data_IF_354309473468
#
_entry.id   IF_354309473468
#
_cell.length_a   1.000
_cell.length_b   1.000
_cell.length_c   1.000
_cell.angle_alpha   90.00
_cell.angle_beta   90.00
_cell.angle_gamma   90.00
#
_symmetry.space_group_name_H-M   'P 1'
#
loop_
_entity.id
_entity.type
_entity.pdbx_description
1 polymer ?
#
# COMPACT_ATOMS: atom_id res chain seq x y z
N UNK A 1 -8.78 39.16 5.95
CA UNK A 1 -8.98 39.47 4.30
C UNK A 1 -7.74 38.32 3.47
N UNK A 2 -8.60 36.90 3.19
CA UNK A 2 -7.78 35.98 2.38
C UNK A 2 -8.50 36.68 1.14
N UNK A 3 -7.22 37.06 0.05
CA UNK A 3 -7.38 36.89 -0.90
C UNK A 3 -7.38 35.24 -1.95
N UNK A 4 -8.64 34.78 -2.18
CA UNK A 4 -9.22 33.92 -3.33
C UNK A 4 -8.70 34.79 -4.64
N UNK A 5 -7.66 34.13 -5.38
CA UNK A 5 -7.03 34.49 -6.25
C UNK A 5 -7.95 33.64 -7.67
N UNK A 6 -8.82 34.72 -8.57
CA UNK A 6 -9.94 34.14 -9.61
C UNK A 6 -9.11 34.02 -10.75
N UNK A 7 -9.01 33.06 -11.59
CA UNK A 7 -8.77 32.66 -12.66
C UNK A 7 -10.02 33.28 -13.61
N UNK A 8 -9.83 34.39 -14.39
CA UNK A 8 -10.38 34.71 -15.42
C UNK A 8 -9.93 34.66 -16.53
N UNK A 9 -10.55 33.67 -17.91
CA UNK A 9 -10.75 34.62 -19.45
C UNK A 9 -11.36 34.73 -20.06
N UNK A 10 -10.97 35.82 -20.83
CA UNK A 10 -11.98 36.35 -22.00
C UNK A 10 -12.55 35.58 -22.72
N UNK A 11 -13.24 34.90 -22.77
CA UNK A 11 -13.99 34.43 -24.52
C UNK A 11 -15.32 35.17 -25.11
N UNK A 12 -14.81 36.03 -25.53
CA UNK A 12 -16.28 37.30 -26.37
C UNK A 12 -16.64 38.04 -25.11
N UNK A 13 -18.01 38.51 -25.14
CA UNK A 13 -18.50 39.54 -24.36
C UNK A 13 -18.99 39.66 -23.05
N UNK A 14 -18.57 38.14 -22.56
CA UNK A 14 -18.43 38.07 -21.16
C UNK A 14 -17.71 37.13 -20.21
N UNK A 15 -17.76 37.70 -18.70
CA UNK A 15 -17.03 37.41 -18.16
C UNK A 15 -17.21 36.07 -17.31
N UNK A 16 -16.94 34.99 -17.70
CA UNK A 16 -16.82 33.09 -17.06
C UNK A 16 -16.08 33.36 -15.86
N UNK A 17 -16.45 33.91 -14.10
CA UNK A 17 -15.80 32.97 -13.07
C UNK A 17 -16.63 31.76 -12.76
N UNK A 18 -15.70 30.67 -12.90
CA UNK A 18 -15.52 29.52 -11.95
C UNK A 18 -15.06 29.81 -10.78
N UNK A 19 -16.45 29.73 -10.20
CA UNK A 19 -16.12 29.42 -8.56
C UNK A 19 -15.94 27.98 -8.23
N UNK A 20 -15.01 27.43 -7.85
CA UNK A 20 -15.19 25.85 -7.48
C UNK A 20 -15.12 26.24 -5.66
N UNK A 21 -16.44 25.93 -6.09
CA UNK A 21 -17.30 25.57 -4.51
C UNK A 21 -17.65 24.06 -4.55
N UNK A 22 -16.83 22.82 -4.01
CA UNK A 22 -17.74 22.29 -3.40
C UNK A 22 -16.22 20.60 -3.70
N UNK A 23 -15.77 20.46 -1.90
CA UNK A 23 -15.52 19.47 -1.64
C UNK A 23 -16.34 18.87 -1.48
N UNK A 24 -16.84 18.40 -2.61
CA UNK A 24 -18.18 16.98 -2.50
C UNK A 24 -17.45 15.46 -1.52
N UNK A 25 -17.18 15.71 -0.46
CA UNK A 25 -17.36 14.16 0.07
C UNK A 25 -18.77 13.53 -0.65
N UNK A 26 -18.95 12.87 -1.66
CA UNK A 26 -20.08 11.91 -1.80
C UNK A 26 -19.92 11.08 -0.93
N UNK A 27 -21.49 10.19 -0.74
CA UNK A 27 -20.90 8.84 -0.43
C UNK A 27 -20.66 7.96 -0.55
N UNK A 28 -19.33 7.01 0.02
CA UNK A 28 -19.14 5.69 -0.70
C UNK A 28 -19.87 5.02 -1.69
N UNK A 29 -19.09 4.74 -2.83
CA UNK A 29 -20.05 4.43 -4.18
C UNK A 29 -20.33 2.87 -3.62
N UNK A 30 -20.18 2.74 -2.82
CA UNK A 30 -21.18 1.41 -2.38
C UNK A 30 -21.21 1.36 -0.89
N UNK A 31 -21.72 0.30 -0.01
CA UNK A 31 -21.31 -0.02 1.36
C UNK A 31 -20.48 -1.36 1.51
N UNK A 32 -19.24 -0.83 1.46
CA UNK A 32 -18.44 -1.67 1.87
C UNK A 32 -18.03 -2.68 3.00
N UNK A 33 -17.77 -4.13 2.73
CA UNK A 33 -17.46 -5.13 3.37
C UNK A 33 -16.43 -5.70 3.48
N UNK A 34 -16.07 -6.46 4.88
CA UNK A 34 -15.04 -7.51 4.56
C UNK A 34 -14.97 -8.90 4.00
N UNK A 35 -14.50 -9.23 3.20
CA UNK A 35 -14.41 -10.13 2.13
C UNK A 35 -13.21 -11.33 3.00
N UNK A 36 -13.31 -12.73 2.23
CA UNK A 36 -12.26 -13.72 2.58
C UNK A 36 -11.24 -13.65 0.84
N UNK A 37 -10.22 -13.19 1.58
CA UNK A 37 -9.13 -13.39 0.02
C UNK A 37 -8.59 -14.61 0.20
N UNK A 38 -9.37 -15.37 -0.69
CA UNK A 38 -9.14 -16.96 -1.22
C UNK A 38 -8.43 -17.71 -0.10
N UNK A 39 -9.54 -17.89 0.94
CA UNK A 39 -9.27 -18.94 1.83
C UNK A 39 -8.27 -18.61 3.19
N UNK A 40 -6.72 -17.46 2.55
CA UNK A 40 -6.34 -17.04 3.94
C UNK A 40 -4.63 -18.46 4.18
N UNK A 41 -4.10 -18.01 4.81
CA UNK A 41 -3.25 -19.34 5.48
C UNK A 41 -2.99 -20.34 6.45
N UNK A 42 -2.50 -21.21 6.39
CA UNK A 42 -2.14 -22.37 7.29
C UNK A 42 -2.64 -21.76 8.69
N UNK A 43 -2.98 -22.83 9.61
CA UNK A 43 -3.73 -22.66 11.41
C UNK A 43 -2.05 -22.23 11.73
N UNK A 44 -1.77 -20.90 12.09
CA UNK A 44 -0.97 -20.91 12.62
C UNK A 44 0.13 -19.91 11.90
N UNK A 45 -0.14 -19.64 10.50
CA UNK A 45 0.55 -19.01 9.83
C UNK A 45 -0.05 -17.60 9.96
N UNK A 46 1.29 -16.32 9.52
CA UNK A 46 0.43 -14.91 9.43
C UNK A 46 1.41 -14.69 8.25
N UNK A 47 0.88 -13.36 7.51
CA UNK A 47 0.60 -12.84 6.60
C UNK A 47 1.67 -11.45 7.14
N UNK A 48 2.58 -11.10 6.69
CA UNK A 48 3.37 -9.82 7.37
C UNK A 48 3.48 -8.73 6.68
N UNK A 49 3.87 -8.65 5.02
CA UNK A 49 4.52 -7.79 4.45
C UNK A 49 3.12 -8.22 3.12
N UNK A 50 2.93 -7.00 2.27
CA UNK A 50 1.92 -7.24 1.20
C UNK A 50 2.41 -6.02 0.61
N UNK A 51 2.87 -5.90 -0.89
CA UNK A 51 3.16 -5.42 -2.24
C UNK A 51 2.36 -5.56 -3.11
N UNK A 52 1.95 -4.77 -4.24
CA UNK A 52 1.53 -4.96 -5.74
C UNK A 52 3.05 -5.29 -6.16
N UNK A 53 2.79 -5.60 -7.40
CA UNK A 53 4.43 -6.52 -8.44
C UNK A 53 3.80 -6.48 -9.42
N UNK A 54 3.88 -5.90 -10.49
CA UNK A 54 3.97 -6.19 -12.05
C UNK A 54 4.65 -6.97 -12.60
N UNK A 55 4.00 -8.11 -12.88
CA UNK A 55 5.04 -9.06 -13.88
C UNK A 55 5.22 -8.81 -14.92
N UNK A 56 4.84 -7.83 -15.74
CA UNK A 56 5.58 -7.96 -16.82
C UNK A 56 5.36 -6.10 -17.93
N UNK A 57 5.25 -5.19 -16.07
CA UNK A 57 5.53 -3.80 -15.98
C UNK A 57 4.77 -3.31 -17.07
N UNK A 58 4.68 -2.32 -18.39
CA UNK A 58 3.63 -1.56 -18.89
C UNK A 58 3.20 -2.38 -19.76
N UNK A 59 3.42 -3.88 -19.89
CA UNK A 59 2.61 -5.10 -20.60
C UNK A 59 1.20 -5.21 -20.63
N UNK A 60 0.49 -6.57 -20.90
CA UNK A 60 -1.11 -6.35 -20.73
C UNK A 60 -1.47 -7.13 -19.61
N UNK A 61 -0.32 -7.50 -19.05
CA UNK A 61 -0.83 -7.79 -17.82
C UNK A 61 -1.25 -6.90 -16.09
N UNK A 62 -1.87 -7.72 -15.23
CA UNK A 62 -2.36 -6.53 -14.47
C UNK A 62 -1.48 -6.78 -13.35
N UNK A 63 -1.32 -5.67 -12.49
CA UNK A 63 -0.11 -6.00 -11.18
C UNK A 63 -1.21 -6.65 -10.19
N UNK A 64 -0.15 -7.89 -9.19
CA UNK A 64 -0.48 -8.73 -8.50
C UNK A 64 -0.35 -8.53 -7.19
N UNK A 65 -1.29 -8.69 -6.30
CA UNK A 65 -0.79 -8.62 -4.77
C UNK A 65 -0.37 -9.88 -4.49
N UNK A 66 1.13 -9.60 -4.03
CA UNK A 66 1.57 -10.10 -3.15
C UNK A 66 2.19 -10.09 -1.45
N UNK A 67 1.74 -11.29 -1.12
CA UNK A 67 1.59 -11.22 0.17
C UNK A 67 3.09 -12.04 0.78
N UNK A 68 3.80 -11.82 1.66
CA UNK A 68 4.92 -12.44 2.12
C UNK A 68 4.66 -12.50 3.72
N UNK A 69 5.01 -13.65 4.58
CA UNK A 69 4.72 -13.76 6.08
C UNK A 69 5.32 -15.16 6.60
N UNK A 70 4.83 -16.10 7.46
CA UNK A 70 5.19 -17.13 8.09
C UNK A 70 4.20 -17.90 7.82
N UNK A 71 4.03 -18.89 6.93
CA UNK A 71 3.34 -19.43 6.35
C UNK A 71 3.96 -20.76 5.57
N UNK A 72 2.97 -21.63 5.15
CA UNK A 72 3.62 -23.13 4.62
C UNK A 72 1.77 -23.73 2.87
N UNK A 73 1.05 -22.92 3.17
CA UNK A 73 0.31 -23.01 2.53
C UNK A 73 -0.49 -21.54 2.67
N UNK A 74 -1.53 -21.03 1.71
CA UNK A 74 -2.43 -19.68 1.34
C UNK A 74 -3.23 -20.13 0.35
N UNK A 75 -4.34 -20.36 0.85
CA UNK A 75 -5.93 -20.78 -0.22
C UNK A 75 -5.60 -21.95 -0.55
N UNK A 76 -5.21 -23.20 0.07
CA UNK A 76 -5.03 -24.61 0.15
C UNK A 76 -4.07 -24.86 -0.95
N UNK A 77 -3.12 -23.78 -0.87
CA UNK A 77 -2.20 -23.72 -2.43
C UNK A 77 -0.91 -23.63 -1.42
N UNK A 78 -0.09 -25.16 -1.52
CA UNK A 78 1.55 -24.75 -0.74
C UNK A 78 2.16 -23.53 -1.31
N UNK A 79 2.59 -23.26 -0.48
CA UNK A 79 3.24 -22.10 -1.19
C UNK A 79 4.47 -21.35 0.46
N UNK A 80 6.11 -21.61 0.13
CA UNK A 80 6.54 -21.23 1.35
C UNK A 80 6.76 -19.96 1.56
N UNK A 81 6.54 -19.64 2.70
CA UNK A 81 6.58 -17.69 3.17
C UNK A 81 5.57 -16.92 2.29
N UNK A 82 5.57 -17.01 1.16
CA UNK A 82 5.69 -16.28 -0.38
C UNK A 82 4.76 -16.61 -1.10
N UNK A 83 3.90 -15.76 -1.66
CA UNK A 83 2.90 -15.91 -2.71
C UNK A 83 2.29 -15.03 -3.26
N UNK A 84 1.38 -14.84 -4.32
CA UNK A 84 0.94 -14.01 -5.19
C UNK A 84 -0.31 -14.15 -5.29
N UNK A 85 -1.57 -13.03 -5.43
CA UNK A 85 -2.84 -13.41 -5.90
C UNK A 85 -3.21 -12.91 -7.27
N UNK A 86 -3.68 -13.45 -8.17
CA UNK A 86 -4.04 -13.37 -9.64
C UNK A 86 -4.79 -12.43 -10.36
N UNK A 87 -6.22 -12.35 -9.33
CA UNK A 87 -6.99 -12.02 -9.41
C UNK A 87 -8.23 -13.08 -8.52
N UNK A 88 -7.64 -14.39 -9.16
CA UNK A 88 -8.65 -15.60 -8.71
C UNK A 88 -8.21 -16.44 -7.55
N UNK A 89 -6.83 -16.46 -7.37
CA UNK A 89 -5.99 -17.48 -7.25
C UNK A 89 -5.09 -17.22 -5.98
N UNK A 90 -4.51 -17.86 -5.43
CA UNK A 90 -2.94 -17.66 -4.71
C UNK A 90 -2.13 -18.68 -5.23
N UNK A 91 -1.32 -18.51 -5.85
CA UNK A 91 0.02 -19.09 -6.59
C UNK A 91 1.18 -18.42 -6.04
N UNK A 92 1.99 -19.66 -5.68
CA UNK A 92 3.20 -19.86 -4.91
C UNK A 92 4.67 -19.38 -6.12
N UNK A 93 5.56 -18.37 -5.63
CA UNK A 93 6.55 -17.38 -7.03
C UNK A 93 7.44 -19.06 -5.98
N UNK A 94 7.66 -19.56 -7.26
CA UNK A 94 8.22 -20.86 -7.47
C UNK A 94 8.75 -21.41 -6.38
N UNK A 95 9.95 -22.01 -5.53
CA UNK A 95 9.90 -22.78 -4.69
C UNK A 95 10.01 -21.79 -3.10
N UNK A 96 9.53 -20.54 -3.17
CA UNK A 96 9.65 -19.58 -2.25
C UNK A 96 10.80 -19.67 -1.67
N UNK A 97 10.37 -19.26 -0.41
CA UNK A 97 11.85 -19.49 0.59
C UNK A 97 11.76 -19.92 1.98
N UNK A 98 12.64 -20.52 2.62
CA UNK A 98 12.49 -21.33 3.79
C UNK A 98 12.39 -20.41 4.95
N UNK A 99 12.15 -19.18 5.12
CA UNK A 99 11.40 -18.17 6.41
C UNK A 99 11.03 -17.20 6.30
N UNK A 100 10.19 -16.56 7.79
CA UNK A 100 9.18 -15.35 7.38
C UNK A 100 9.78 -14.32 6.55
N UNK A 101 8.91 -13.85 6.00
CA UNK A 101 9.57 -12.80 4.77
C UNK A 101 8.78 -11.24 5.92
N UNK A 102 9.20 -10.26 6.12
CA UNK A 102 9.22 -9.32 6.52
C UNK A 102 8.93 -8.07 6.32
N UNK A 103 9.44 -8.22 4.74
CA UNK A 103 9.02 -6.67 3.98
C UNK A 103 9.36 -7.25 2.44
N UNK A 104 8.10 -6.30 1.66
CA UNK A 104 8.37 -7.09 -0.13
C UNK A 104 8.51 -5.11 -0.24
N UNK A 105 9.04 -4.98 -1.31
CA UNK A 105 9.06 -3.83 -2.20
C UNK A 105 9.39 -4.29 -3.75
N UNK A 106 9.39 -3.02 -4.52
CA UNK A 106 9.98 -3.62 -6.07
C UNK A 106 10.78 -2.57 -6.28
N UNK A 107 12.19 -3.26 -7.18
CA UNK A 107 13.15 -2.39 -7.38
C UNK A 107 13.31 -2.33 -9.03
N UNK A 108 13.12 -1.32 -9.57
CA UNK A 108 13.40 -0.56 -11.12
C UNK A 108 14.53 -0.32 -11.31
N UNK A 109 15.92 -1.30 -11.73
CA UNK A 109 17.14 -1.03 -12.05
C UNK A 109 17.18 0.05 -13.38
N UNK A 110 16.38 0.48 -14.29
CA UNK A 110 16.41 1.41 -15.44
C UNK A 110 15.46 2.29 -15.39
N UNK A 111 14.68 2.37 -13.92
CA UNK A 111 13.32 3.43 -13.87
C UNK A 111 12.63 3.63 -14.37
N UNK A 112 11.85 4.35 -15.68
CA UNK A 112 11.10 4.78 -16.09
C UNK A 112 11.70 3.68 -17.69
N UNK A 113 12.50 2.88 -17.90
CA UNK A 113 12.82 2.30 -18.93
C UNK A 113 12.02 0.89 -19.09
N UNK A 114 12.45 -0.29 -20.14
CA UNK A 114 11.84 -0.96 -20.70
C UNK A 114 11.27 -1.97 -19.93
N UNK A 115 12.43 -2.70 -18.64
CA UNK A 115 12.84 -3.94 -17.83
C UNK A 115 11.43 -3.57 -16.78
N UNK A 116 11.19 -4.98 -16.64
CA UNK A 116 10.02 -4.56 -15.69
C UNK A 116 10.74 -4.64 -14.08
N UNK A 117 9.92 -4.11 -13.40
CA UNK A 117 10.38 -4.08 -11.78
C UNK A 117 10.51 -5.39 -11.34
N UNK A 118 12.03 -5.59 -10.90
CA UNK A 118 11.68 -6.90 -10.20
C UNK A 118 11.23 -6.89 -8.14
N UNK A 119 10.71 -7.83 -7.77
CA UNK A 119 9.85 -8.18 -6.67
C UNK A 119 11.30 -8.36 -6.05
N UNK A 120 11.09 -7.50 -4.79
CA UNK A 120 11.84 -7.99 -3.29
C UNK A 120 11.54 -8.39 -2.12
N UNK A 121 12.06 -9.83 -1.64
CA UNK A 121 11.33 -10.14 -0.17
C UNK A 121 12.77 -10.05 0.79
N UNK A 122 12.57 -9.43 1.52
CA UNK A 122 13.27 -9.27 3.37
C UNK A 122 12.93 -9.97 3.66
N UNK A 123 13.77 -10.45 4.95
CA UNK A 123 13.28 -11.48 6.11
C UNK A 123 14.22 -11.94 7.00
N UNK A 124 13.95 -13.12 7.19
CA UNK A 124 14.30 -13.92 8.30
C UNK A 124 14.90 -15.53 7.54
N UNK A 125 14.97 -15.43 6.36
CA UNK A 125 15.35 -16.97 5.13
C UNK A 125 16.82 -17.01 5.09
N UNK A 126 17.42 -18.01 4.98
CA UNK A 126 18.47 -18.27 4.35
C UNK A 126 18.77 -19.16 3.20
N UNK A 127 17.73 -19.25 2.53
CA UNK A 127 17.40 -19.56 0.89
C UNK A 127 16.09 -19.42 0.65
N UNK A 128 16.66 -18.88 -0.99
CA UNK A 128 15.39 -18.48 -2.01
C UNK A 128 15.31 -19.37 -3.25
N UNK A 129 14.14 -20.12 -3.57
CA UNK A 129 14.27 -20.83 -4.52
C UNK A 129 15.13 -22.26 -4.83
N UNK A 130 15.42 -22.49 -3.39
CA UNK A 130 16.40 -23.99 -2.95
C UNK A 130 18.05 -23.23 -3.15
N UNK A 131 18.49 -22.24 -3.28
CA UNK A 131 19.44 -21.23 -3.48
C UNK A 131 20.12 -20.39 -2.23
N UNK A 132 21.14 -20.68 -2.14
CA UNK A 132 21.48 -19.39 -0.94
C UNK A 132 21.31 -18.40 -1.09
N UNK A 133 20.37 -17.56 -0.12
CA UNK A 133 20.22 -16.34 -0.10
C UNK A 133 19.96 -15.70 0.82
N UNK A 134 20.65 -14.86 1.59
CA UNK A 134 20.84 -14.37 3.20
C UNK A 134 19.75 -13.06 3.51
N UNK A 135 18.79 -13.69 3.91
CA UNK A 135 17.77 -12.49 4.43
C UNK A 135 17.01 -11.51 3.58
N UNK A 136 17.66 -11.81 2.03
CA UNK A 136 17.51 -10.55 1.24
C UNK A 136 17.85 -11.94 -0.52
N UNK A 137 16.57 -11.34 -0.97
CA UNK A 137 16.56 -11.68 -2.49
C UNK A 137 15.78 -11.10 -3.66
N UNK A 138 15.61 -11.02 -4.50
CA UNK A 138 14.94 -10.59 -5.78
C UNK A 138 14.03 -11.98 -6.41
N UNK A 139 13.30 -11.45 -7.15
CA UNK A 139 12.56 -12.21 -7.99
C UNK A 139 12.20 -11.45 -9.27
N UNK A 140 12.90 -12.26 -10.41
CA UNK A 140 12.60 -11.82 -11.47
C UNK A 140 12.25 -11.78 -12.87
N UNK A 141 10.85 -12.69 -12.07
CA UNK A 141 10.14 -12.97 -12.92
C UNK A 141 9.85 -14.61 -13.02
N UNK A 142 10.74 -15.28 -13.22
CA UNK A 142 10.93 -16.66 -13.42
C UNK A 142 11.75 -17.28 -11.56
N UNK A 143 12.72 -16.95 -11.28
CA UNK A 143 13.19 -17.41 -10.07
C UNK A 143 13.65 -16.19 -9.31
N UNK A 144 13.99 -17.06 -7.88
CA UNK A 144 14.60 -16.01 -6.59
C UNK A 144 15.87 -15.91 -7.29
N UNK A 145 17.20 -14.92 -7.15
CA UNK A 145 18.50 -14.57 -7.25
C UNK A 145 19.09 -14.02 -5.52
N UNK A 146 19.69 -14.33 -5.32
CA UNK A 146 20.30 -13.88 -4.31
C UNK A 146 21.22 -12.47 -4.35
N UNK A 147 20.69 -11.26 -3.88
CA UNK A 147 21.31 -9.88 -3.83
C UNK A 147 22.67 -9.59 -3.17
N UNK A 148 23.91 -10.58 -3.84
CA UNK A 148 25.19 -10.70 -3.33
C UNK A 148 25.24 -11.85 -2.29
N UNK A 149 25.86 -11.56 -1.35
CA UNK A 149 26.36 -12.16 -0.12
C UNK A 149 25.19 -11.97 1.05
N UNK A 150 23.94 -10.96 0.63
CA UNK A 150 23.05 -11.09 1.43
C UNK A 150 23.62 -10.74 2.93
N UNK A 151 22.92 -10.52 4.22
CA UNK A 151 22.94 -10.09 4.94
C UNK A 151 23.03 -11.07 6.30
N UNK A 152 24.15 -10.71 7.39
CA UNK A 152 24.04 -11.27 8.12
C UNK A 152 23.23 -11.93 9.87
N UNK A 153 21.96 -10.53 9.66
CA UNK A 153 20.72 -10.57 10.60
C UNK A 153 19.42 -10.10 9.45
N UNK A 154 18.76 -9.84 10.49
CA UNK A 154 17.24 -9.94 9.64
C UNK A 154 16.73 -8.68 8.74
N UNK A 155 16.12 -8.72 7.84
CA UNK A 155 16.34 -6.93 7.13
C UNK A 155 14.51 -6.72 7.71
N UNK A 156 14.44 -5.70 7.55
CA UNK A 156 13.06 -5.21 8.70
C UNK A 156 12.04 -4.62 7.60
N UNK A 157 13.07 -3.65 6.90
CA UNK A 157 12.13 -3.01 5.91
C UNK A 157 13.13 -2.64 4.66
N UNK A 158 12.60 -2.66 3.35
CA UNK A 158 13.50 -1.82 2.06
C UNK A 158 12.29 -1.02 1.88
N UNK A 159 12.88 -0.05 0.92
CA UNK A 159 12.73 0.61 -0.04
C UNK A 159 13.66 0.69 -1.33
N UNK A 160 12.85 1.29 -2.08
CA UNK A 160 13.42 1.77 -3.89
C UNK A 160 14.04 3.00 -3.21
N UNK A 161 14.93 3.92 -3.97
CA UNK A 161 15.51 5.20 -3.71
C UNK A 161 16.33 5.56 -5.04
N UNK A 162 15.72 6.41 -5.29
CA UNK A 162 16.77 7.07 -6.58
C UNK A 162 17.72 7.98 -6.30
N UNK A 163 19.15 7.98 -6.40
CA UNK A 163 19.72 9.06 -5.42
C UNK A 163 19.94 10.13 -6.00
N UNK A 164 19.39 10.69 -7.46
CA UNK A 164 19.96 11.41 -8.34
C UNK A 164 18.46 12.16 -8.76
N UNK A 165 17.24 11.20 -8.25
CA UNK A 165 16.17 11.33 -8.79
C UNK A 165 15.35 11.34 -9.77
N UNK A 166 14.26 11.93 -10.26
CA UNK A 166 13.67 10.84 -12.00
C UNK A 166 14.68 11.63 -13.06
N UNK A 167 14.82 11.05 -14.01
CA UNK A 167 15.65 11.22 -15.25
C UNK A 167 17.45 11.48 -14.71
N UNK A 168 17.81 11.31 -13.57
CA UNK A 168 19.01 11.53 -13.46
C UNK A 168 20.13 10.71 -13.92
N UNK A 169 20.99 10.90 -13.94
CA UNK A 169 22.22 9.84 -14.43
C UNK A 169 22.62 8.29 -13.56
N UNK A 170 22.02 8.57 -12.32
CA UNK A 170 22.33 7.07 -11.75
C UNK A 170 20.94 6.11 -11.80
N UNK A 171 21.29 4.82 -11.71
CA UNK A 171 19.97 4.06 -11.35
C UNK A 171 19.74 3.91 -10.47
N UNK A 172 17.91 3.53 -9.92
CA UNK A 172 17.27 3.48 -8.72
C UNK A 172 18.21 2.18 -7.91
N UNK A 173 18.36 2.39 -6.46
CA UNK A 173 19.13 1.49 -5.60
C UNK A 173 18.05 1.47 -4.91
N UNK A 174 18.18 -0.11 -3.96
CA UNK A 174 17.77 -0.63 -2.98
C UNK A 174 17.99 -0.30 -1.75
N UNK A 175 17.16 0.53 -0.96
CA UNK A 175 17.97 0.56 0.76
C UNK A 175 17.46 -0.37 1.53
N UNK A 176 18.15 -1.30 2.29
CA UNK A 176 17.66 -1.87 3.31
C UNK A 176 18.20 -1.79 4.71
N UNK A 177 16.77 -1.78 5.44
CA UNK A 177 17.53 -1.73 7.03
C UNK A 177 16.93 -2.76 8.18
N UNK A 178 17.47 -3.14 8.85
CA UNK A 178 16.82 -3.73 9.85
C UNK A 178 18.43 -4.47 11.20
N UNK A 179 18.61 -5.33 11.69
CA UNK A 179 19.38 -5.40 12.56
C UNK A 179 20.90 -5.63 12.25
N UNK A 180 20.75 -5.53 11.09
CA UNK A 180 22.46 -6.61 10.57
C UNK A 180 23.50 -5.34 10.81
N UNK A 181 24.90 -5.92 10.87
CA UNK A 181 25.93 -5.18 10.72
C UNK A 181 26.96 -6.04 9.50
N UNK A 182 26.30 -6.34 8.84
CA UNK A 182 26.81 -6.63 7.59
C UNK A 182 26.23 -6.67 6.01
N UNK A 183 26.89 -6.45 5.12
CA UNK A 183 25.81 -6.51 4.09
C UNK A 183 26.74 -6.79 2.78
N UNK A 184 26.51 -8.00 2.11
CA UNK A 184 27.47 -8.29 0.92
C UNK A 184 28.89 -8.34 1.25
N UNK A 185 29.50 -8.98 2.94
CA UNK A 185 30.52 -9.06 3.30
C UNK A 185 31.34 -7.75 4.08
N UNK A 186 30.51 -6.22 3.80
CA UNK A 186 31.04 -5.30 3.77
C UNK A 186 30.15 -4.93 5.18
N UNK A 187 31.08 -4.37 6.58
CA UNK A 187 30.77 -3.62 7.58
C UNK A 187 29.41 -2.69 7.34
N UNK A 188 28.76 -2.34 8.10
CA UNK A 188 27.32 -1.36 7.62
C UNK A 188 26.77 -1.12 9.19
N UNK A 189 26.16 -0.21 9.28
CA UNK A 189 25.49 0.55 10.63
C UNK A 189 23.79 0.20 10.11
N UNK A 190 23.33 -1.02 10.34
CA UNK A 190 22.20 -1.73 10.46
C UNK A 190 21.48 -0.87 8.93
N UNK A 191 21.86 -0.41 8.13
CA UNK A 191 21.54 0.28 6.62
C UNK A 191 22.40 0.01 5.68
N UNK A 192 21.80 -0.47 4.49
CA UNK A 192 22.87 -0.44 3.27
C UNK A 192 22.06 -0.09 2.18
N UNK A 193 22.83 0.25 1.31
CA UNK A 193 22.19 0.60 -0.27
C UNK A 193 22.87 -0.55 -1.52
N UNK A 194 21.99 -1.05 -2.41
CA UNK A 194 22.13 -1.72 -3.64
C UNK A 194 22.25 -0.86 -4.65
N UNK A 195 23.56 -1.25 -5.43
CA UNK A 195 23.14 -0.51 -6.51
C UNK A 195 23.42 -1.40 -7.99
N UNK A 196 22.98 -2.36 -7.83
CA UNK A 196 22.38 -3.36 -8.96
C UNK A 196 23.71 -4.46 -8.73
N UNK A 197 24.87 -4.29 -8.34
CA UNK A 197 25.87 -5.26 -8.33
C UNK A 197 26.36 -6.10 -6.98
N UNK A 198 26.69 -4.41 -6.10
CA UNK A 198 26.82 -4.81 -4.92
C UNK A 198 26.22 -4.03 -3.65
N UNK A 199 26.39 -4.12 -2.43
CA UNK A 199 25.81 -3.72 -1.14
C UNK A 199 27.22 -3.00 -0.64
N UNK A 200 26.59 -1.57 -0.30
CA UNK A 200 27.38 -0.73 -0.03
C UNK A 200 27.09 0.22 1.34
N UNK A 201 27.73 0.45 2.33
CA UNK A 201 27.33 1.26 3.80
C UNK A 201 26.63 2.72 3.28
N UNK A 202 26.10 2.86 4.08
CA UNK A 202 25.82 4.54 4.41
C UNK A 202 26.85 5.40 5.21
N UNK A 203 27.27 6.58 5.15
CA UNK A 203 28.12 7.10 5.85
C UNK A 203 27.59 7.18 7.53
N UNK A 204 28.80 6.93 8.85
CA UNK A 204 28.41 6.74 9.98
C UNK A 204 27.31 7.83 10.20
N UNK A 205 26.49 7.52 10.89
CA UNK A 205 25.42 7.90 11.91
C UNK A 205 24.16 7.62 12.51
N UNK A 206 24.01 6.23 11.68
CA UNK A 206 23.23 5.17 12.66
C UNK A 206 23.63 4.68 13.22
N UNK A 207 23.35 4.19 14.82
CA UNK A 207 24.05 3.45 15.64
C UNK A 207 23.19 2.39 16.60
N UNK A 208 21.93 2.52 16.08
CA UNK A 208 21.05 1.59 16.61
C UNK A 208 20.22 0.40 15.69
N UNK A 209 20.08 -0.46 16.07
CA UNK A 209 19.14 -1.15 14.68
C UNK A 209 17.38 -0.67 14.70
N UNK A 210 17.03 -0.77 12.87
CA UNK A 210 16.57 0.29 12.15
C UNK A 210 14.55 -0.64 11.79
N UNK A 211 13.62 -0.43 11.94
CA UNK A 211 12.71 -0.94 12.03
C UNK A 211 11.70 -0.52 10.67
N UNK A 212 12.05 0.79 10.01
CA UNK A 212 11.11 1.36 9.46
C UNK A 212 12.14 2.10 8.17
N UNK A 213 12.73 2.33 6.54
CA UNK A 213 12.94 3.01 5.83
C UNK A 213 11.96 3.65 4.79
N UNK A 214 12.02 4.32 4.68
CA UNK A 214 11.16 4.90 3.05
C UNK A 214 11.90 6.24 2.26
N UNK A 215 11.74 5.62 1.14
CA UNK A 215 12.42 7.18 0.12
C UNK A 215 11.13 8.31 0.35
N UNK A 216 11.75 9.29 0.33
CA UNK A 216 10.64 10.45 0.75
C UNK A 216 10.65 11.67 -0.39
N UNK A 217 10.26 12.06 -0.80
CA UNK A 217 10.44 13.52 -1.83
C UNK A 217 10.01 14.70 -1.17
N UNK A 218 10.59 15.70 -0.59
CA UNK A 218 9.84 16.97 0.09
C UNK A 218 9.12 17.94 -0.41
N UNK A 219 9.27 17.59 -2.20
CA UNK A 219 8.88 18.59 -3.23
C UNK A 219 7.94 18.15 -4.14
N UNK A 220 7.93 16.78 -4.36
CA UNK A 220 7.46 16.22 -5.31
C UNK A 220 8.06 15.65 -6.83
N UNK A 221 7.34 16.45 -7.24
CA UNK A 221 8.00 16.67 -8.96
C UNK A 221 8.78 17.80 -9.31
N UNK A 222 9.06 18.26 -7.99
CA UNK A 222 10.06 19.71 -7.50
C UNK A 222 11.66 19.49 -7.87
N UNK A 223 12.45 20.44 -7.73
CA UNK A 223 13.45 20.43 -7.94
C UNK A 223 14.78 19.44 -7.00
N UNK A 224 13.84 19.29 -5.49
CA UNK A 224 14.61 18.30 -4.59
C UNK A 224 14.41 17.08 -5.32
N UNK A 225 15.97 15.89 -4.74
CA UNK A 225 15.65 14.86 -4.77
C UNK A 225 15.41 14.04 -3.68
N UNK A 226 14.70 12.50 -3.93
CA UNK A 226 14.53 12.03 -2.75
C UNK A 226 15.25 11.80 -1.80
N UNK A 227 14.78 11.66 -0.83
CA UNK A 227 15.65 11.68 0.39
C UNK A 227 15.62 10.16 1.33
N UNK A 228 16.34 8.87 1.88
CA UNK A 228 15.99 8.14 2.52
C UNK A 228 15.82 9.11 3.97
N UNK A 229 14.72 7.99 4.57
CA UNK A 229 14.35 8.32 6.07
C UNK A 229 14.58 7.35 6.49
N UNK A 230 15.13 6.77 7.77
CA UNK A 230 15.23 5.45 8.31
C UNK A 230 14.61 5.80 9.65
N UNK A 231 13.68 4.76 10.58
CA UNK A 231 13.76 5.05 11.85
C UNK A 231 13.86 3.88 12.53
N UNK A 232 13.74 3.73 14.37
CA UNK A 232 13.67 2.34 15.12
C UNK A 232 13.96 2.67 16.47
N UNK A 233 14.69 2.24 16.75
CA UNK A 233 15.68 2.70 18.07
C UNK A 233 16.45 4.24 18.09
N UNK A 234 16.54 4.44 16.68
CA UNK A 234 16.63 6.09 17.01
C UNK A 234 15.85 6.45 16.41
N UNK A 235 15.57 8.10 17.01
CA UNK A 235 14.81 8.90 16.20
C UNK A 235 14.41 9.10 14.74
N UNK A 236 13.69 9.23 14.09
CA UNK A 236 13.75 9.63 12.65
C UNK A 236 14.85 10.77 12.25
N UNK A 237 15.19 10.10 10.97
CA UNK A 237 16.95 10.36 10.72
C UNK A 237 16.43 10.51 9.52
N UNK A 238 17.04 11.50 8.80
CA UNK A 238 17.39 11.59 7.06
C UNK A 238 19.02 11.64 6.29
N UNK A 239 18.84 10.78 5.55
CA UNK A 239 20.15 11.10 4.43
C UNK A 239 20.18 12.05 4.08
N UNK A 240 21.04 13.47 3.73
CA UNK A 240 21.15 14.77 3.38
C UNK A 240 22.51 14.25 2.50
N UNK A 241 22.80 14.25 1.20
CA UNK A 241 23.84 15.11 0.78
C UNK A 241 25.13 14.41 1.48
N UNK A 242 25.52 13.20 1.36
CA UNK A 242 25.85 12.18 2.39
C UNK A 242 25.88 12.14 3.21
N UNK A 243 25.22 13.10 4.30
CA UNK A 243 25.44 13.12 5.73
C UNK A 243 24.06 12.38 6.48
N UNK A 244 24.01 11.74 7.70
CA UNK A 244 22.46 11.36 7.81
C UNK A 244 22.49 12.94 9.19
N UNK A 245 20.90 13.14 9.29
CA UNK A 245 20.49 14.25 10.46
C UNK A 245 19.54 14.07 10.80
N UNK A 246 19.38 14.24 12.18
CA UNK A 246 18.20 14.22 12.92
C UNK A 246 17.43 15.06 12.38
N UNK A 247 15.80 14.12 11.98
CA UNK A 247 14.53 15.16 11.64
C UNK A 247 14.10 16.23 12.92
N UNK A 248 13.79 17.22 12.64
CA UNK A 248 13.33 18.06 13.86
C UNK A 248 12.09 18.46 13.82
N UNK A 249 11.11 18.32 14.75
CA UNK A 249 11.48 17.63 15.90
C UNK A 249 11.32 16.18 15.81
N UNK A 250 12.43 15.43 16.79
CA UNK A 250 12.51 14.48 16.80
C UNK A 250 11.57 13.34 17.43
N UNK A 251 11.52 12.28 16.87
CA UNK A 251 10.44 11.59 16.98
C UNK A 251 10.92 10.15 17.05
N UNK A 252 10.75 9.48 18.33
CA UNK A 252 10.70 7.73 18.26
C UNK A 252 9.79 6.98 18.02
N UNK A 253 10.23 5.27 18.22
CA UNK A 253 9.21 4.45 17.99
C UNK A 253 8.19 4.70 17.07
N UNK A 254 9.03 4.95 15.90
CA UNK A 254 8.30 4.75 14.57
C UNK A 254 8.25 3.28 13.87
N UNK A 255 7.26 3.00 13.52
CA UNK A 255 7.32 1.41 12.71
C UNK A 255 6.92 1.31 11.51
N UNK A 256 6.33 2.51 10.87
CA UNK A 256 5.99 2.43 9.59
C UNK A 256 5.93 3.83 8.89
N UNK A 257 5.83 4.44 7.86
CA UNK A 257 6.21 5.52 6.76
C UNK A 257 5.06 5.29 6.00
N UNK A 258 4.85 6.61 5.15
CA UNK A 258 4.23 6.43 4.28
C UNK A 258 4.16 8.37 3.22
N UNK A 259 3.54 8.40 2.50
CA UNK A 259 3.13 9.71 2.20
C UNK A 259 1.61 9.65 2.03
N UNK A 260 0.92 10.51 2.74
CA UNK A 260 -0.16 10.82 2.37
C UNK A 260 -1.03 12.51 2.01
N UNK A 261 -1.60 11.99 0.60
CA UNK A 261 -2.25 12.98 -0.17
C UNK A 261 -3.92 13.19 0.37
N UNK A 262 -4.03 14.01 1.18
CA UNK A 262 -5.37 14.17 1.42
C UNK A 262 -6.34 14.98 0.29
N UNK A 263 -6.37 14.96 -1.06
CA UNK A 263 -6.65 16.22 -1.95
C UNK A 263 -6.24 15.16 -3.57
N UNK A 264 -5.70 14.37 -3.70
CA UNK A 264 -5.33 13.34 -4.78
C UNK A 264 -4.70 14.39 -6.04
N UNK A 265 -5.53 14.50 -6.55
CA UNK A 265 -4.83 15.66 -8.11
C UNK A 265 -4.60 16.98 -7.36
N UNK A 266 -5.55 17.34 -6.61
CA UNK A 266 -5.87 18.82 -5.85
C UNK A 266 -4.14 19.58 -5.60
N UNK A 267 -4.48 21.24 -4.71
CA UNK A 267 -3.08 21.45 -4.43
C UNK A 267 -2.53 21.06 -3.56
N UNK A 268 -2.75 20.31 -3.11
CA UNK A 268 -2.04 20.01 -1.94
C UNK A 268 -1.13 19.11 -1.80
N UNK A 269 0.33 19.00 -1.54
CA UNK A 269 1.87 18.06 -1.76
C UNK A 269 1.33 16.60 -0.70
N UNK A 270 1.68 15.77 -1.20
CA UNK A 270 1.55 14.56 -0.37
C UNK A 270 2.50 14.82 0.46
N UNK A 271 1.93 14.26 2.24
CA UNK A 271 2.64 14.74 3.49
C UNK A 271 3.36 13.63 3.93
N UNK A 272 4.66 13.73 4.30
CA UNK A 272 4.59 12.57 4.90
C UNK A 272 4.44 12.13 6.14
N UNK A 273 3.83 10.81 6.40
CA UNK A 273 2.62 10.65 7.65
C UNK A 273 3.75 9.31 8.18
N UNK A 274 3.65 9.28 9.11
CA UNK A 274 4.56 8.03 10.38
C UNK A 274 3.73 7.66 11.33
N UNK A 275 3.87 6.53 11.30
CA UNK A 275 3.32 5.70 12.49
C UNK A 275 4.06 4.68 13.31
N UNK A 276 3.30 4.53 14.45
CA UNK A 276 4.14 3.69 15.39
C UNK A 276 4.33 3.50 17.19
N UNK A 277 4.38 3.88 17.81
CA UNK A 277 4.24 3.75 19.36
C UNK A 277 4.03 4.65 19.89
N UNK A 278 4.29 5.73 19.57
CA UNK A 278 4.23 6.89 19.71
C UNK A 278 2.70 7.81 20.39
N UNK A 279 2.94 8.20 21.55
CA UNK A 279 1.44 9.08 21.93
C UNK A 279 1.65 10.85 22.23
N UNK A 280 2.65 11.04 22.10
CA UNK A 280 3.06 12.86 22.22
C UNK A 280 4.55 13.46 21.52
N UNK A 281 3.91 13.85 20.63
CA UNK A 281 4.79 14.42 19.85
C UNK A 281 4.68 16.42 20.01
N UNK A 282 6.00 16.62 20.03
CA UNK A 282 6.06 18.38 20.33
C UNK A 282 5.06 18.74 21.47
N UNK A 283 4.95 17.99 22.76
CA UNK A 283 3.85 18.61 23.42
C UNK A 283 2.48 18.44 23.14
N UNK A 284 2.08 17.53 22.11
CA UNK A 284 0.81 17.86 21.74
C UNK A 284 0.29 16.14 22.00
N UNK A 285 -0.25 15.57 22.00
CA UNK A 285 -1.03 14.25 22.12
C UNK A 285 -1.27 14.01 20.31
N UNK A 286 -0.61 13.01 20.15
CA UNK A 286 -0.74 12.43 18.49
C UNK A 286 -1.11 11.28 18.54
N UNK A 287 -0.87 10.16 19.52
CA UNK A 287 -1.69 9.02 19.45
C UNK A 287 -1.33 8.04 18.05
N UNK A 288 -0.23 8.08 17.75
CA UNK A 288 0.59 6.74 17.28
C UNK A 288 0.17 6.83 15.62
N UNK A 289 -0.14 7.90 15.37
CA UNK A 289 -0.05 8.71 13.81
C UNK A 289 -0.32 10.11 13.61
N UNK A 290 1.05 10.79 12.64
CA UNK A 290 1.27 12.18 12.76
C UNK A 290 1.05 12.26 11.44
N UNK A 291 1.29 13.57 10.81
CA UNK A 291 2.06 13.75 9.18
C UNK A 291 2.86 15.35 9.52
N UNK A 292 3.85 15.20 8.38
CA UNK A 292 4.99 16.45 8.83
C UNK A 292 4.14 17.66 8.28
N UNK A 293 3.69 18.92 8.38
CA UNK A 293 3.37 20.00 7.35
C UNK A 293 4.33 21.25 7.06
N UNK A 294 5.51 20.36 7.25
CA UNK A 294 6.64 21.48 6.23
C UNK A 294 7.40 21.77 7.65
N UNK A 295 7.10 21.97 8.72
CA UNK A 295 7.13 22.97 10.19
C UNK A 295 6.89 22.38 11.22
N UNK A 296 6.20 21.70 11.32
CA UNK A 296 5.57 20.48 12.78
C UNK A 296 5.23 19.65 12.32
N UNK A 297 4.94 18.27 13.58
CA UNK A 297 4.18 17.16 13.29
C UNK A 297 2.63 17.77 13.39
N UNK A 298 1.60 17.17 12.80
CA UNK A 298 0.53 17.09 13.92
C UNK A 298 -0.34 16.22 13.42
N UNK A 299 -1.45 16.24 14.58
CA UNK A 299 -1.89 15.00 14.70
C UNK A 299 -3.26 14.71 13.50
N UNK A 300 -3.51 13.22 13.84
CA UNK A 300 -4.61 13.02 13.13
C UNK A 300 -6.18 12.68 14.15
N UNK A 301 -6.42 13.91 14.05
CA UNK A 301 -7.62 13.94 14.77
C UNK A 301 -6.88 13.68 16.57
N UNK A 302 -7.45 12.84 17.50
CA UNK A 302 -7.31 12.23 18.59
C UNK A 302 -6.45 11.27 18.56
N UNK A 303 -6.26 10.75 16.70
CA UNK A 303 -5.19 9.41 17.19
C UNK A 303 -6.07 7.78 17.31
N UNK A 304 -5.53 7.26 17.21
CA UNK A 304 -5.36 5.60 17.62
C UNK A 304 -5.10 5.43 19.00
N UNK A 305 -6.26 4.74 19.96
CA UNK A 305 -6.05 4.08 21.30
C UNK A 305 -5.87 2.71 21.26
N UNK A 306 -4.40 2.01 21.80
CA UNK A 306 -4.76 0.71 22.12
C UNK A 306 -2.66 0.77 22.33
N UNK A 307 -2.32 -0.39 21.25
CA UNK A 307 -0.56 -0.11 21.60
C UNK A 307 -0.12 -0.21 20.81
N UNK A 308 0.14 -0.16 19.31
CA UNK A 308 0.41 0.78 17.84
C UNK A 308 0.00 0.78 16.79
N UNK A 309 0.02 1.53 15.93
CA UNK A 309 0.26 1.23 14.65
C UNK A 309 0.86 0.86 14.20
N UNK A 310 1.27 -0.12 12.96
CA UNK A 310 2.37 -0.81 12.41
C UNK A 310 2.07 -0.58 11.01
N UNK A 311 1.16 -0.55 10.27
CA UNK A 311 1.26 -0.39 8.51
C UNK A 311 0.08 1.30 8.64
N UNK A 312 0.61 2.02 7.62
CA UNK A 312 -0.08 2.58 6.97
C UNK A 312 -0.34 2.04 5.74
N UNK A 313 -1.51 2.47 4.85
CA UNK A 313 -1.91 2.95 3.14
C UNK A 313 -2.81 3.82 2.71
N UNK A 314 -2.39 4.15 1.62
CA UNK A 314 -3.96 4.92 1.05
C UNK A 314 -4.55 4.10 0.90
N UNK A 315 -6.13 4.38 0.23
CA UNK A 315 -6.86 3.27 -0.20
C UNK A 315 -7.55 4.17 -0.97
N UNK A 316 -7.95 4.51 -2.18
CA UNK A 316 -9.07 4.68 -2.65
C UNK A 316 -10.15 4.44 -3.11
N UNK A 317 -11.18 4.30 -2.83
CA UNK A 317 -12.26 3.12 -3.29
C UNK A 317 -13.34 3.44 -4.80
N UNK A 318 -12.90 4.36 -5.42
CA UNK A 318 -13.30 4.42 -6.69
C UNK A 318 -12.53 5.24 -7.59
N UNK A 319 -11.00 4.97 -7.29
CA UNK A 319 -10.01 4.99 -7.95
C UNK A 319 -9.75 6.44 -8.56
N UNK A 320 -9.77 6.72 -9.91
CA UNK A 320 -9.92 7.89 -10.22
C UNK A 320 -11.06 8.87 -10.20
N UNK A 321 -11.93 8.75 -9.40
CA UNK A 321 -13.05 8.87 -9.14
C UNK A 321 -13.49 10.26 -8.55
N UNK A 322 -14.41 10.80 -8.02
CA UNK A 322 -14.51 11.75 -7.11
C UNK A 322 -14.05 12.06 -5.62
N UNK A 323 -14.15 10.75 -5.19
CA UNK A 323 -14.25 10.49 -3.61
C UNK A 323 -12.71 10.56 -3.73
N UNK A 324 -12.33 11.48 -2.72
CA UNK A 324 -10.81 11.58 -2.51
C UNK A 324 -10.50 10.28 -1.36
N UNK A 325 -8.87 10.05 -1.49
CA UNK A 325 -8.31 9.14 -0.89
C UNK A 325 -8.39 9.17 0.86
N UNK A 326 -8.27 7.58 1.19
CA UNK A 326 -8.56 7.52 2.85
C UNK A 326 -7.42 7.02 3.23
N UNK A 327 -6.87 7.91 4.50
CA UNK A 327 -5.10 7.55 4.67
C UNK A 327 -6.11 5.68 6.15
N UNK A 328 -5.68 4.56 5.32
CA UNK A 328 -5.68 3.62 6.41
C UNK A 328 -4.92 2.89 7.54
N UNK A 329 -5.25 2.82 8.62
CA UNK A 329 -4.19 2.11 9.68
C UNK A 329 -5.25 0.73 10.01
N UNK A 330 -3.55 -0.02 9.86
CA UNK A 330 -3.44 -1.27 10.85
C UNK A 330 -2.31 -1.42 11.69
N UNK A 331 -2.93 -2.58 12.82
CA UNK A 331 -1.68 -2.54 14.06
C UNK A 331 -2.26 -3.34 15.00
N UNK A 332 -2.05 -2.70 16.00
CA UNK A 332 -2.69 -3.88 17.83
C UNK A 332 -3.18 -2.73 18.26
N UNK A 333 -4.18 -1.77 17.95
CA UNK A 333 -5.13 -0.36 18.08
C UNK A 333 -6.53 -0.98 18.74
N UNK A 334 -6.71 -0.76 19.71
CA UNK A 334 -8.69 -1.30 19.45
C UNK A 334 -10.02 -0.33 19.49
N UNK A 335 -9.12 1.22 20.13
CA UNK A 335 -10.27 2.10 19.61
C UNK A 335 -9.84 3.40 18.69
N UNK A 336 -11.24 4.08 17.90
CA UNK A 336 -10.69 5.54 17.64
C UNK A 336 -10.68 6.46 18.69
N UNK A 337 -10.21 7.54 18.07
CA UNK A 337 -10.01 8.74 18.81
C UNK A 337 -11.19 9.27 19.54
N UNK A 338 -12.28 8.87 18.70
CA UNK A 338 -13.93 9.09 19.68
C UNK A 338 -14.27 7.99 19.99
N UNK A 339 -13.42 7.32 20.47
CA UNK A 339 -14.02 5.66 21.64
C UNK A 339 -14.72 4.50 20.92
N UNK A 340 -14.73 5.07 19.55
CA UNK A 340 -15.76 3.45 18.72
C UNK A 340 -14.68 2.45 18.93
N UNK A 341 -15.21 1.58 18.60
CA UNK A 341 -14.28 -0.04 18.31
C UNK A 341 -13.71 -0.09 17.19
N UNK A 342 -12.67 0.14 16.71
CA UNK A 342 -11.93 -0.18 15.24
C UNK A 342 -11.09 -1.78 14.83
N UNK A 343 -10.80 -2.13 16.21
CA UNK A 343 -10.39 -3.57 16.07
C UNK A 343 -9.13 -4.03 15.08
N UNK A 344 -8.20 -3.47 15.51
CA UNK A 344 -7.00 -3.50 14.59
C UNK A 344 -7.00 -2.12 13.31
N UNK A 345 -7.88 -2.04 12.66
CA UNK A 345 -7.93 -0.77 11.29
C UNK A 345 -9.02 0.24 11.37
N UNK A 346 -8.38 1.07 10.96
CA UNK A 346 -9.53 2.01 10.78
C UNK A 346 -9.12 3.29 9.53
N UNK A 347 -9.95 3.93 9.13
CA UNK A 347 -9.63 4.51 7.82
C UNK A 347 -9.85 6.08 8.69
N UNK A 348 -9.23 6.80 7.88
CA UNK A 348 -9.33 8.61 7.79
C UNK A 348 -9.93 8.97 6.65
N UNK A 349 -11.09 9.69 7.81
CA UNK A 349 -12.24 10.08 6.77
C UNK A 349 -11.91 11.49 5.99
N UNK A 350 -10.84 12.21 6.59
CA UNK A 350 -10.33 13.84 6.64
C UNK A 350 -10.62 14.60 7.96
N UNK A 351 -11.25 14.38 8.69
CA UNK A 351 -11.97 14.58 10.19
C UNK A 351 -11.58 13.60 11.69
N UNK A 352 -11.81 12.66 11.04
CA UNK A 352 -11.34 11.43 12.37
C UNK A 352 -11.52 10.25 11.83
N UNK A 353 -11.03 9.37 12.14
CA UNK A 353 -10.53 7.98 12.63
C UNK A 353 -12.30 7.03 12.42
N UNK A 354 -12.83 6.44 11.74
CA UNK A 354 -13.48 5.68 11.44
C UNK A 354 -13.55 4.08 11.52
N UNK A 355 -13.96 3.19 11.95
CA UNK A 355 -13.40 1.55 12.22
C UNK A 355 -14.41 1.27 11.03
N UNK A 356 -13.46 -0.03 10.06
CA UNK A 356 -13.82 -0.91 8.90
C UNK A 356 -14.99 -1.84 9.08
N UNK A 357 -16.03 -1.53 9.61
CA UNK A 357 -17.15 -2.47 10.10
C UNK A 357 -17.05 -2.90 11.71
N UNK A 358 -16.62 -3.89 11.80
CA UNK A 358 -16.55 -4.46 13.33
C UNK A 358 -15.37 -4.62 13.45
N UNK A 359 -13.93 -4.61 12.55
CA UNK A 359 -12.87 -4.43 12.21
C UNK A 359 -12.48 -6.04 12.36
N UNK A 360 -11.00 -6.71 12.82
CA UNK A 360 -10.43 -7.98 12.71
C UNK A 360 -10.47 -7.87 13.58
N UNK A 361 -10.81 -9.67 13.92
CA UNK A 361 -11.20 -10.17 15.00
C UNK A 361 -9.91 -11.46 15.23
N UNK A 362 -9.94 -11.96 16.77
CA UNK A 362 -8.86 -12.83 16.88
C UNK A 362 -7.02 -12.32 16.80
N UNK A 363 -6.47 -13.04 16.92
CA UNK A 363 -4.89 -12.65 16.65
C UNK A 363 -4.41 -11.87 17.72
N UNK A 364 -2.96 -10.53 17.33
CA UNK A 364 -2.61 -9.77 17.98
C UNK A 364 -2.47 -8.51 17.29
N UNK A 365 -2.32 -8.89 15.70
CA UNK A 365 -1.78 -7.46 15.19
C UNK A 365 -1.70 -7.71 13.24
N UNK A 366 -2.45 -6.75 13.25
CA UNK A 366 -2.47 -6.55 11.53
C UNK A 366 -1.03 -6.19 11.41
N UNK A 367 -0.69 -6.31 10.84
CA UNK A 367 1.08 -6.71 10.10
C UNK A 367 1.28 -5.52 9.12
N UNK A 368 0.32 -5.42 8.23
CA UNK A 368 0.51 -4.90 6.56
C UNK A 368 -0.78 -4.53 6.53
N UNK A 369 -1.12 -3.37 5.89
CA UNK A 369 -2.31 -3.33 5.02
C UNK A 369 -1.62 -2.35 3.68
N UNK A 370 -2.51 -2.77 2.79
CA UNK A 370 -2.64 -1.97 0.91
C UNK A 370 -3.47 -2.45 0.17
N UNK A 371 -3.41 -0.99 -0.15
CA UNK A 371 -4.88 -0.40 -1.40
C UNK A 371 -3.97 -1.60 -2.53
N UNK A 372 -4.98 -2.43 -2.98
CA UNK A 372 -4.32 -2.86 -4.71
C UNK A 372 -6.02 -3.07 -5.16
N UNK A 373 -5.56 -2.54 -6.99
CA UNK A 373 -6.15 -2.45 -7.67
C UNK A 373 -6.48 -3.77 -8.78
N UNK A 374 -7.15 -4.61 -8.93
CA UNK A 374 -7.07 -6.15 -9.59
C UNK A 374 -6.85 -5.74 -11.05
N UNK A 375 -7.20 -4.21 -11.55
CA UNK A 375 -7.00 -4.05 -13.02
C UNK A 375 -7.12 -3.03 -13.51
N UNK A 376 -5.84 -1.73 -12.20
CA UNK A 376 -5.22 -0.68 -12.63
C UNK A 376 -6.36 0.21 -13.20
N UNK A 377 -6.08 0.15 -13.81
CA UNK A 377 -6.99 1.77 -14.55
C UNK A 377 -8.27 1.26 -15.22
N UNK A 378 -8.26 0.21 -15.15
CA UNK A 378 -10.12 -0.49 -15.24
C UNK A 378 -10.95 0.04 -14.81
N UNK A 379 -12.28 -0.80 -14.64
CA UNK A 379 -13.19 -0.46 -14.21
C UNK A 379 -13.79 -0.78 -13.12
N UNK A 380 -12.72 -2.04 -12.04
CA UNK A 380 -12.74 -2.53 -10.87
C UNK A 380 -12.60 -1.77 -10.02
N UNK A 381 -13.30 -1.54 -8.58
CA UNK A 381 -12.70 -0.22 -7.51
C UNK A 381 -11.45 -0.94 -6.74
N UNK A 382 -10.63 -0.38 -6.63
CA UNK A 382 -9.50 -0.48 -5.94
C UNK A 382 -9.83 -1.38 -4.40
N UNK A 383 -9.33 -2.02 -3.88
CA UNK A 383 -9.71 -2.76 -2.45
C UNK A 383 -8.70 -2.47 -1.92
N UNK A 384 -8.99 -2.57 -0.44
CA UNK A 384 -8.34 -2.51 0.72
C UNK A 384 -7.57 -3.80 1.53
N UNK A 385 -6.73 -4.33 1.27
CA UNK A 385 -6.27 -5.38 2.21
C UNK A 385 -5.71 -5.62 3.21
N UNK A 386 -5.99 -6.35 3.92
CA UNK A 386 -4.99 -6.43 5.17
C UNK A 386 -4.90 -7.51 5.70
N UNK A 387 -3.78 -7.74 6.07
CA UNK A 387 -2.81 -8.84 6.00
C UNK A 387 -2.23 -8.96 7.56
N UNK A 388 -2.11 -9.97 8.93
CA UNK A 388 -2.23 -10.37 10.55
C UNK A 388 -2.23 -11.86 10.39
N UNK A 389 -2.36 -12.06 11.65
CA UNK A 389 -2.54 -13.15 12.45
C UNK A 389 -4.28 -13.60 12.85
N UNK A 390 -5.07 -12.52 12.32
CA UNK A 390 -6.38 -12.51 12.44
C UNK A 390 -7.07 -13.29 12.09
N UNK A 391 -8.45 -13.68 12.60
CA UNK A 391 -9.12 -15.06 12.54
C UNK A 391 -10.68 -14.66 12.00
N UNK A 392 -10.86 -13.60 12.47
CA UNK A 392 -12.48 -12.96 11.62
C UNK A 392 -12.10 -11.94 11.10
N UNK A 393 -12.35 -11.34 10.21
CA UNK A 393 -12.89 -9.76 9.44
C UNK A 393 -14.23 -9.64 9.50
N UNK A 394 -14.93 -8.74 9.69
CA UNK A 394 -16.39 -8.28 9.95
C UNK A 394 -17.11 -9.89 10.98
N UNK A 395 -17.75 -10.26 10.05
CA UNK A 395 -18.75 -11.52 9.65
C UNK A 395 -17.88 -12.98 9.66
N UNK A 396 -17.10 -12.39 8.66
CA UNK A 396 -16.22 -13.46 7.80
C UNK A 396 -15.48 -14.47 8.99
N UNK A 397 -15.55 -15.56 8.60
CA UNK A 397 -13.96 -16.48 9.21
C UNK A 397 -12.86 -16.43 8.30
N UNK A 398 -11.99 -15.88 8.56
CA UNK A 398 -10.36 -15.37 7.65
C UNK A 398 -9.72 -16.36 8.33
N UNK A 399 -8.60 -15.99 7.74
CA UNK A 399 -6.83 -16.56 8.46
C UNK A 399 -5.90 -15.53 7.75
N UNK A 400 -5.51 -14.36 9.06
CA UNK A 400 -4.10 -14.18 8.44
C UNK A 400 -4.28 -12.73 7.18
N UNK A 401 -5.68 -12.46 6.34
CA UNK A 401 -5.64 -12.30 5.56
C UNK A 401 -7.15 -11.74 4.84
N UNK A 402 -7.07 -10.45 4.56
CA UNK A 402 -8.85 -10.51 4.10
C UNK A 402 -8.66 -9.41 3.60
N UNK A 403 -9.77 -8.62 2.75
CA UNK A 403 -10.35 -7.28 1.53
C UNK A 403 -11.40 -6.67 2.14
N UNK A 404 -11.75 -5.69 2.15
CA UNK A 404 -12.69 -4.38 2.45
C UNK A 404 -12.64 -3.97 0.98
N UNK A 405 -14.38 -3.73 0.55
CA UNK A 405 -13.90 -3.03 -0.06
C UNK A 405 -15.88 -3.22 -1.43
N UNK A 406 -15.95 -3.02 -2.00
CA UNK A 406 -17.04 -3.08 -2.85
C UNK A 406 -17.20 -4.00 -4.27
N UNK A 407 -17.81 -5.43 -3.45
CA UNK A 407 -17.77 -7.32 -4.24
C UNK A 407 -18.68 -7.17 -4.98
N UNK A 408 -19.59 -5.93 -4.84
CA UNK A 408 -20.66 -6.18 -5.82
C UNK A 408 -20.08 -5.40 -7.31
N UNK A 409 -18.64 -5.08 -7.16
CA UNK A 409 -18.05 -4.86 -8.82
C UNK A 409 -16.92 -5.36 -8.92
N UNK A 410 -16.69 -5.91 -8.30
CA UNK A 410 -15.06 -6.82 -8.00
C UNK A 410 -14.83 -7.96 -8.14
N UNK A 411 -15.75 -9.30 -8.35
CA UNK A 411 -15.84 -10.44 -8.96
C UNK A 411 -15.40 -10.81 -9.96
N UNK A 412 -16.87 -10.66 -10.52
CA UNK A 412 -16.83 -10.58 -11.89
C UNK A 412 -18.26 -9.48 -12.12
N UNK A 413 -17.85 -8.44 -13.32
CA UNK A 413 -18.22 -7.65 -13.90
C UNK A 413 -19.97 -8.18 -14.53
N UNK A 414 -19.95 -9.54 -15.31
CA UNK A 414 -20.91 -10.24 -15.61
C UNK A 414 -22.09 -10.80 -14.77
N UNK A 415 -21.73 -11.09 -13.51
CA UNK A 415 -22.49 -11.63 -12.27
C UNK A 415 -23.20 -10.16 -11.53
N UNK A 416 -23.43 -9.50 -12.29
CA UNK A 416 -24.32 -8.24 -11.62
C UNK A 416 -24.92 -7.90 -10.82
N UNK A 417 -25.75 -9.08 -10.14
CA UNK A 417 -26.68 -9.29 -8.93
C UNK A 417 -25.91 -9.44 -7.66
N UNK A 418 -24.45 -10.38 -8.12
CA UNK A 418 -23.68 -10.75 -7.01
C UNK A 418 -24.14 -11.78 -6.66
N UNK A 419 -25.11 -12.73 -7.47
CA UNK A 419 -25.48 -13.66 -6.80
C UNK A 419 -24.40 -15.21 -7.21
N UNK A 420 -23.14 -14.76 -7.38
CA UNK A 420 -22.07 -15.90 -7.39
C UNK A 420 -22.37 -16.99 -8.69
N UNK A 421 -21.57 -17.41 -9.49
CA UNK A 421 -21.58 -18.02 -10.29
C UNK A 421 -20.52 -17.91 -11.66
N UNK A 422 -21.21 -18.35 -12.49
CA UNK A 422 -21.08 -17.63 -14.67
C UNK A 422 -22.42 -17.11 -14.08
N UNK A 423 -22.23 -15.75 -14.98
CA UNK A 423 -23.25 -15.27 -15.79
C UNK A 423 -24.28 -15.49 -16.12
N UNK A 424 -25.39 -14.84 -15.81
CA UNK A 424 -26.52 -15.82 -15.69
C UNK A 424 -27.77 -14.65 -15.98
N UNK A 425 -29.40 -15.17 -16.64
CA UNK A 425 -30.06 -14.25 -17.59
C UNK A 425 -30.60 -12.99 -16.29
N UNK A 426 -30.87 -13.62 -14.90
CA UNK A 426 -30.63 -12.50 -14.13
C UNK A 426 -29.84 -11.11 -13.91
N UNK A 427 -28.50 -11.89 -14.18
CA UNK A 427 -27.76 -10.47 -14.07
C UNK A 427 -27.82 -9.19 -15.36
N UNK A 428 -28.36 -9.71 -16.62
CA UNK A 428 -28.71 -9.40 -18.12
C UNK A 428 -29.54 -8.36 -17.31
N UNK A 429 -30.69 -8.43 -16.58
CA UNK A 429 -32.00 -7.88 -16.02
C UNK A 429 -31.61 -7.03 -14.97
N UNK A 430 -30.60 -7.92 -14.16
CA UNK A 430 -30.38 -6.53 -13.33
C UNK A 430 -29.56 -5.08 -13.74
N UNK A 431 -28.67 -5.62 -14.79
CA UNK A 431 -27.81 -4.41 -15.68
C UNK A 431 -28.61 -3.61 -16.06
N UNK A 432 -29.72 -4.26 -17.24
CA UNK A 432 -30.91 -3.15 -17.75
C UNK A 432 -31.32 -2.41 -17.13
N UNK A 433 -31.72 -2.78 -15.75
CA UNK A 433 -32.76 -2.11 -14.36
C UNK A 433 -31.63 -1.19 -13.78
N UNK A 434 -30.23 -1.12 -13.64
CA UNK A 434 -29.53 -0.44 -13.20
C UNK A 434 -28.63 0.88 -14.09
N UNK A 435 -28.61 0.32 -15.63
CA UNK A 435 -28.25 1.00 -16.88
C UNK A 435 -29.53 2.22 -17.16
N UNK A 436 -30.88 1.91 -17.04
CA UNK A 436 -32.31 2.27 -17.08
C UNK A 436 -32.34 3.36 -16.15
N UNK A 437 -31.68 3.13 -14.55
CA UNK A 437 -32.06 4.24 -13.71
C UNK A 437 -30.39 5.11 -13.75
N UNK A 438 -30.09 5.29 -14.52
CA UNK A 438 -28.61 5.94 -14.24
C UNK A 438 -27.25 4.88 -12.94
N UNK A 439 -27.48 4.14 -12.56
CA UNK A 439 -27.02 3.65 -11.43
C UNK A 439 -25.41 3.81 -11.52
N UNK A 440 -24.83 4.28 -10.70
CA UNK A 440 -23.12 4.72 -11.28
C UNK A 440 -22.59 2.95 -11.19
N UNK A 441 -23.39 2.08 -10.53
CA UNK A 441 -22.57 0.13 -10.88
C UNK A 441 -22.45 -0.07 -12.48
N UNK A 442 -23.75 0.21 -13.17
CA UNK A 442 -23.96 0.06 -14.56
C UNK A 442 -22.76 0.80 -15.54
N UNK A 443 -21.79 1.38 -14.74
CA UNK A 443 -20.67 1.85 -15.67
C UNK A 443 -19.39 1.48 -15.54
N UNK A 444 -19.55 -0.18 -16.42
CA UNK A 444 -18.93 -0.83 -16.77
C UNK A 444 -17.28 -0.66 -17.64
N UNK A 445 -17.45 0.34 -18.26
CA UNK A 445 -16.10 1.10 -19.12
C UNK A 445 -15.50 2.38 -18.27
N UNK A 446 -15.71 2.70 -16.89
CA UNK A 446 -15.03 3.99 -16.32
C UNK A 446 -14.96 4.95 -16.96
N UNK A 447 -15.97 5.50 -17.71
CA UNK A 447 -16.13 6.51 -18.78
C UNK A 447 -17.21 7.86 -17.59
N UNK A 448 -17.12 7.70 -16.87
CA UNK A 448 -17.68 8.27 -15.80
C UNK A 448 -18.74 9.24 -16.37
N UNK A 449 -19.99 9.04 -15.15
CA UNK A 449 -21.55 10.36 -15.89
C UNK A 449 -22.79 9.11 -15.97
N UNK A 450 -23.68 9.47 -16.35
CA UNK A 450 -24.93 8.48 -16.64
C UNK A 450 -24.16 7.38 -17.81
N UNK A 451 -24.48 5.91 -17.05
CA UNK A 451 -24.25 4.37 -18.00
C UNK A 451 -24.78 5.30 -19.65
N UNK A 452 -24.00 4.27 -20.89
CA UNK A 452 -24.23 4.89 -22.04
C UNK A 452 -24.48 3.92 -22.70
N UNK A 453 -24.47 3.41 -24.08
CA UNK A 453 -24.25 2.15 -25.08
C UNK A 453 -22.80 1.29 -25.07
N UNK A 454 -21.77 2.43 -24.51
CA UNK A 454 -20.02 1.56 -24.22
C UNK A 454 -20.59 0.80 -22.94
N UNK A 455 -20.76 0.97 -22.06
CA UNK A 455 -21.53 0.34 -20.82
C UNK A 455 -22.20 -1.08 -21.36
N UNK A 456 -22.83 -1.32 -22.41
CA UNK A 456 -23.93 -2.24 -22.21
C UNK A 456 -22.63 -3.17 -23.61
N UNK A 457 -21.72 -2.84 -24.04
CA UNK A 457 -20.93 -3.51 -24.80
C UNK A 457 -19.32 -4.14 -24.11
N UNK A 458 -19.29 -2.95 -22.69
CA UNK A 458 -18.95 -3.92 -21.70
C UNK A 458 -19.33 -4.83 -20.99
N UNK A 459 -20.59 -4.56 -20.57
CA UNK A 459 -21.01 -5.88 -19.93
C UNK A 459 -21.07 -6.98 -20.39
N UNK A 460 -21.41 -7.16 -21.92
CA UNK A 460 -21.52 -8.63 -22.37
C UNK A 460 -20.12 -8.70 -22.97
N UNK A 461 -19.27 -8.05 -22.71
CA UNK A 461 -17.53 -8.44 -22.83
C UNK A 461 -17.28 -9.39 -21.84
N UNK A 462 -17.93 -9.12 -20.20
CA UNK A 462 -17.28 -9.54 -19.26
C UNK A 462 -18.73 -11.11 -19.02
N UNK A 463 -19.79 -11.16 -19.72
CA UNK A 463 -20.96 -12.57 -19.78
C UNK A 463 -20.16 -13.17 -20.71
N UNK A 464 -19.53 -12.54 -22.07
CA UNK A 464 -19.41 -13.85 -22.65
C UNK A 464 -17.68 -14.43 -22.26
N UNK A 465 -17.16 -13.78 -21.72
CA UNK A 465 -15.85 -14.22 -21.17
C UNK A 465 -15.94 -14.99 -19.99
N UNK A 466 -17.46 -14.98 -19.46
CA UNK A 466 -18.07 -15.69 -18.00
C UNK A 466 -17.29 -15.22 -17.04
N UNK A 467 -16.58 -14.19 -16.58
CA UNK A 467 -16.22 -12.94 -16.07
C UNK A 467 -14.76 -13.21 -16.99
#
# INVERSE_FOLDING_TARGET
MTTSHAWCRFIGAGLFCLATTSLWAGPDPCSPTWYTLGGGVNTGGDVRALTTWDPDGPGPLPAVLVAGGFFTSIGGVAANNIAYWNGDAWQPLGLGVNGAVRTLGTWDPDGGGPLPASLIAGGTFVTAGGASALRIARWDGQRWEAMGLGMNFDVWSITSWDPDGPGGGFSPQVVAVGDFTQAGGTSVNYVARWDGGAWYPFASGVISPLTAAMSWDPDGSGPHIPRVLVAGATPLTQWVISLWQSFNPQVGGIIGMTTFDPDADGPLEPQLTICGTFSFLSGVTQNRVSRWNGSSWVPFGTGLGGVMVRSLTTWDIDGAGPVTPSLVAGGSFTTTGSGAAANKVARWDGTQWLPLGTGLGGGTVVWAVHGWDPDGAGPLPPMMVAAGDFTSAGSQSVRGIAWWGCREIAACPGDFNGSGGTPDDADVAAFFEAWGNGDPRADLNGSGGTPDDADVDAFFGFWNAGC
#
